data_IF_950320167119
#
_entry.id   IF_950320167119
#
_cell.length_a   1.000
_cell.length_b   1.000
_cell.length_c   1.000
_cell.angle_alpha   90.00
_cell.angle_beta   90.00
_cell.angle_gamma   90.00
#
_symmetry.space_group_name_H-M   'P 1'
#
loop_
_entity.id
_entity.type
_entity.pdbx_description
1 polymer ?
#
# COMPACT_ATOMS: atom_id res chain seq x y z
N UNK A 1 18.66 15.91 14.47
CA UNK A 1 18.48 14.97 13.84
C UNK A 1 18.24 13.47 14.56
N UNK A 2 17.38 13.12 13.92
CA UNK A 2 17.00 12.10 14.87
C UNK A 2 18.09 10.78 15.29
N UNK A 3 18.42 10.30 16.60
CA UNK A 3 19.25 9.35 17.01
C UNK A 3 18.97 8.46 16.40
N UNK A 4 17.61 7.75 16.27
CA UNK A 4 17.22 6.37 15.30
C UNK A 4 17.56 6.54 13.85
N UNK A 5 18.20 5.29 13.61
CA UNK A 5 18.08 4.95 12.22
C UNK A 5 17.38 3.87 11.62
N UNK A 6 16.83 3.08 12.47
CA UNK A 6 15.54 2.47 12.28
C UNK A 6 14.36 3.07 12.51
N UNK A 7 12.96 2.45 11.76
CA UNK A 7 11.73 2.86 12.20
C UNK A 7 11.14 1.43 13.33
N UNK A 8 10.27 1.96 14.52
CA UNK A 8 9.51 1.20 15.36
C UNK A 8 8.75 0.25 14.58
N UNK A 9 8.71 -0.43 15.02
CA UNK A 9 7.43 -1.79 14.55
C UNK A 9 5.84 -1.04 14.73
N UNK A 10 5.81 -0.04 15.86
CA UNK A 10 4.67 0.34 15.67
C UNK A 10 4.11 1.72 14.61
N UNK A 11 5.44 2.15 14.31
CA UNK A 11 5.48 3.39 12.49
C UNK A 11 5.04 2.54 11.51
N UNK A 12 5.84 1.46 11.42
CA UNK A 12 5.66 0.78 10.53
C UNK A 12 4.61 0.25 10.07
N UNK A 13 3.72 -0.26 11.31
CA UNK A 13 2.15 -0.78 11.24
C UNK A 13 1.29 0.71 11.02
N UNK A 14 1.25 1.85 11.70
CA UNK A 14 0.59 2.96 11.29
C UNK A 14 1.17 3.25 9.63
N UNK A 15 2.27 3.20 9.40
CA UNK A 15 2.58 3.54 8.06
C UNK A 15 1.86 2.52 7.16
N UNK A 16 1.66 1.31 7.27
CA UNK A 16 0.71 0.29 6.96
C UNK A 16 -0.64 0.79 6.75
N UNK A 17 -1.02 0.75 7.62
CA UNK A 17 -2.36 1.65 7.52
C UNK A 17 -2.93 2.47 6.95
N UNK A 18 -2.40 3.88 6.89
CA UNK A 18 -2.72 5.03 6.39
C UNK A 18 -1.90 4.31 4.96
N UNK A 19 -1.18 3.87 3.94
CA UNK A 19 -0.92 3.23 3.35
C UNK A 19 -2.13 2.37 2.52
N UNK A 20 -2.89 1.69 3.51
CA UNK A 20 -4.16 1.19 2.70
C UNK A 20 -5.09 1.74 2.92
N UNK A 21 -5.40 2.98 3.49
CA UNK A 21 -6.54 4.15 3.50
C UNK A 21 -6.46 4.75 2.23
N UNK A 22 -5.12 5.14 1.90
CA UNK A 22 -5.11 5.58 0.52
C UNK A 22 -5.32 4.63 -0.99
N UNK A 23 -4.70 3.52 -0.69
CA UNK A 23 -5.11 2.54 -1.56
C UNK A 23 -6.47 2.20 -1.53
N UNK A 24 -7.18 1.85 -0.79
CA UNK A 24 -8.68 1.65 -0.54
C UNK A 24 -9.48 2.63 -1.25
N UNK A 25 -9.33 3.75 -1.14
CA UNK A 25 -10.20 4.96 -1.21
C UNK A 25 -9.68 4.97 -2.66
N UNK A 26 -8.52 5.14 -3.40
CA UNK A 26 -8.03 4.97 -5.20
C UNK A 26 -8.49 3.72 -5.14
N UNK A 27 -9.08 2.65 -5.33
CA UNK A 27 -9.57 1.30 -5.33
C UNK A 27 -11.15 1.44 -6.15
N UNK A 28 -12.20 2.06 -4.60
CA UNK A 28 -13.01 2.46 -4.44
C UNK A 28 -13.33 3.73 -5.59
N UNK A 29 -12.84 4.64 -5.77
CA UNK A 29 -12.99 5.72 -6.77
C UNK A 29 -12.82 5.23 -8.09
N UNK A 30 -11.68 4.47 -7.97
CA UNK A 30 -11.45 3.48 -10.06
C UNK A 30 -12.93 2.55 -9.95
N UNK A 31 -12.84 2.10 -9.02
CA UNK A 31 -14.34 0.91 -9.43
C UNK A 31 -15.65 2.08 -9.97
N UNK A 32 -15.71 2.56 -8.93
CA UNK A 32 -17.01 3.39 -9.20
C UNK A 32 -17.31 3.92 -10.08
N UNK A 33 -15.62 4.79 -10.79
CA UNK A 33 -16.17 5.55 -12.11
C UNK A 33 -16.35 4.19 -12.85
N UNK A 34 -15.79 3.38 -12.81
CA UNK A 34 -15.92 2.35 -14.38
C UNK A 34 -17.21 1.86 -13.83
N UNK A 35 -17.18 0.95 -13.01
CA UNK A 35 -19.49 0.55 -13.10
C UNK A 35 -20.37 1.23 -12.72
N UNK A 36 -20.04 2.52 -12.53
CA UNK A 36 -21.11 4.12 -12.78
C UNK A 36 -21.27 4.32 -14.13
N UNK A 37 -19.68 4.47 -15.22
CA UNK A 37 -20.05 4.46 -15.91
C UNK A 37 -20.54 3.22 -17.35
N UNK A 38 -20.88 1.96 -16.68
CA UNK A 38 -21.24 0.56 -16.99
C UNK A 38 -22.83 0.91 -17.00
N UNK A 39 -23.35 1.70 -15.90
CA UNK A 39 -24.48 1.96 -15.75
C UNK A 39 -25.46 0.39 -14.65
N UNK A 40 -24.33 -0.10 -13.74
CA UNK A 40 -24.58 -1.21 -12.59
C UNK A 40 -23.73 -0.60 -11.63
N UNK A 41 -24.39 -0.17 -10.99
CA UNK A 41 -23.72 -0.05 -9.78
C UNK A 41 -23.98 -0.88 -8.51
N UNK A 42 -23.09 -1.89 -8.97
CA UNK A 42 -23.02 -2.61 -7.54
C UNK A 42 -22.02 -2.47 -6.23
N UNK A 43 -21.88 -2.57 -5.27
CA UNK A 43 -21.18 -1.88 -4.31
C UNK A 43 -20.97 -2.77 -2.94
N UNK A 44 -22.20 -4.18 -3.50
CA UNK A 44 -22.03 -5.09 -2.01
C UNK A 44 -20.67 -6.44 -2.41
N UNK A 45 -20.50 -6.79 -3.58
CA UNK A 45 -19.49 -7.32 -3.85
C UNK A 45 -18.01 -6.56 -3.97
N UNK A 46 -17.91 -5.55 -4.03
CA UNK A 46 -16.60 -5.03 -4.02
C UNK A 46 -16.19 -4.68 -2.72
N UNK A 47 -17.03 -4.16 -1.56
CA UNK A 47 -16.57 -4.25 -0.28
C UNK A 47 -16.33 -5.76 0.41
N UNK A 48 -16.74 -6.73 0.36
CA UNK A 48 -15.82 -7.85 0.65
C UNK A 48 -14.57 -8.46 0.12
N UNK A 49 -14.45 -8.67 -1.17
CA UNK A 49 -13.13 -8.55 -1.69
C UNK A 49 -12.24 -7.82 -1.12
N UNK A 50 -12.52 -5.79 -0.74
CA UNK A 50 -12.00 -5.29 -0.67
C UNK A 50 -11.31 -5.06 0.83
N UNK A 51 -11.98 -6.01 1.53
CA UNK A 51 -11.86 -5.93 2.75
C UNK A 51 -10.97 -7.21 3.37
N UNK A 52 -10.95 -8.54 2.82
CA UNK A 52 -10.21 -9.59 2.27
C UNK A 52 -8.58 -9.13 2.13
N UNK A 53 -8.80 -8.25 0.78
CA UNK A 53 -7.26 -7.87 0.52
C UNK A 53 -7.37 -6.94 1.00
N UNK A 54 -7.33 -6.10 1.93
CA UNK A 54 -6.91 -5.12 2.83
C UNK A 54 -6.34 -5.37 4.19
N UNK A 55 -6.66 -6.45 4.51
CA UNK A 55 -5.81 -7.23 5.80
C UNK A 55 -4.84 -7.98 5.20
N UNK A 56 -4.55 -8.64 3.96
CA UNK A 56 -3.44 -9.51 3.98
C UNK A 56 -2.69 -8.72 3.50
N UNK A 57 -2.92 -7.87 2.45
CA UNK A 57 -1.84 -7.03 2.02
C UNK A 57 -1.35 -5.84 3.08
N UNK A 58 -2.20 -5.44 4.34
CA UNK A 58 -1.61 -4.74 5.40
C UNK A 58 -0.32 -6.15 6.05
N UNK A 59 -0.83 -7.07 6.06
CA UNK A 59 0.54 -8.02 7.08
C UNK A 59 1.37 -7.99 5.52
N UNK A 60 1.39 -8.06 4.59
CA UNK A 60 2.81 -8.52 3.63
C UNK A 60 3.16 -7.09 3.53
N UNK A 61 2.68 -5.72 3.45
CA UNK A 61 3.16 -4.44 3.60
C UNK A 61 4.06 -4.46 4.91
N UNK A 62 3.28 -4.78 5.94
CA UNK A 62 4.52 -4.82 7.35
C UNK A 62 5.43 -5.40 7.27
N UNK A 63 5.50 -7.06 6.44
CA UNK A 63 6.64 -7.53 6.12
C UNK A 63 7.56 -6.94 5.48
N UNK A 64 7.35 -6.31 4.40
CA UNK A 64 7.73 -5.73 3.24
C UNK A 64 8.82 -4.80 3.97
N UNK A 65 8.19 -3.81 4.60
CA UNK A 65 8.82 -2.88 5.22
C UNK A 65 10.08 -3.29 6.49
N UNK A 66 9.70 -4.57 6.78
CA UNK A 66 10.44 -5.48 7.81
C UNK A 66 11.98 -5.62 6.85
N UNK A 67 11.73 -6.65 6.05
CA UNK A 67 12.76 -6.43 4.82
C UNK A 67 13.77 -5.70 4.45
N UNK A 68 13.06 -4.48 3.67
CA UNK A 68 13.02 -3.59 3.51
C UNK A 68 14.34 -2.69 4.80
N UNK A 69 14.05 -2.10 6.05
CA UNK A 69 14.51 -2.26 7.07
C UNK A 69 16.15 -2.89 7.28
N UNK A 70 15.77 -4.41 7.03
CA UNK A 70 16.75 -4.96 7.47
C UNK A 70 18.33 -5.35 6.38
N UNK A 71 17.78 -5.00 5.45
CA UNK A 71 18.62 -4.93 4.01
C UNK A 71 18.77 -3.46 4.05
N UNK A 72 17.94 -2.30 4.24
CA UNK A 72 19.30 -1.06 4.63
C UNK A 72 19.74 -0.94 5.65
N UNK A 73 19.65 -1.51 7.04
CA UNK A 73 20.01 -1.22 8.17
C UNK A 73 19.64 -0.19 8.85
N UNK A 74 18.66 0.84 7.73
CA UNK A 74 18.34 2.39 8.31
C UNK A 74 16.99 2.42 7.63
N UNK A 75 16.61 3.09 7.76
CA UNK A 75 15.12 4.30 7.30
C UNK A 75 15.54 4.06 5.69
N UNK A 76 14.60 4.06 4.72
CA UNK A 76 15.10 4.29 3.24
C UNK A 76 14.76 6.27 2.95
N UNK A 77 16.12 6.62 2.51
CA UNK A 77 15.87 8.28 2.27
C UNK A 77 15.98 9.15 1.63
N UNK A 78 17.26 7.77 0.69
CA UNK A 78 17.46 8.38 -0.20
C UNK A 78 16.41 8.36 -1.40
N UNK A 79 15.96 9.11 -2.80
CA UNK A 79 15.67 9.24 -3.62
C UNK A 79 15.67 7.91 -4.58
N UNK A 80 17.35 6.98 -4.94
CA UNK A 80 17.09 5.94 -5.29
C UNK A 80 16.10 4.63 -4.58
N UNK A 81 16.59 4.59 -2.93
CA UNK A 81 16.02 3.77 -2.23
C UNK A 81 14.59 3.44 -2.53
N UNK A 82 14.18 4.86 -1.79
CA UNK A 82 12.46 4.83 -2.49
C UNK A 82 12.08 4.52 -3.53
N UNK A 83 12.66 4.72 -4.29
CA UNK A 83 12.12 4.50 -6.09
C UNK A 83 11.72 2.80 -6.05
N UNK A 84 13.11 2.50 -5.77
CA UNK A 84 13.70 0.71 -5.46
C UNK A 84 12.53 0.17 -4.67
N UNK A 85 12.35 0.48 -3.57
CA UNK A 85 11.39 0.39 -2.88
C UNK A 85 9.99 -0.20 -3.11
N UNK A 86 9.61 1.10 -3.65
CA UNK A 86 7.78 1.56 -4.60
C UNK A 86 7.84 0.40 -5.29
N UNK A 87 9.22 -0.08 -6.28
CA UNK A 87 9.15 -0.69 -7.38
C UNK A 87 9.04 -2.34 -7.00
N UNK A 88 9.14 -2.61 -5.93
CA UNK A 88 9.43 -3.69 -5.15
C UNK A 88 8.43 -3.90 -4.67
N UNK A 89 7.48 -3.23 -3.60
CA UNK A 89 6.34 -3.28 -3.61
C UNK A 89 5.07 -3.28 -4.25
N UNK A 90 5.05 -2.83 -5.70
CA UNK A 90 4.32 -2.83 -6.51
C UNK A 90 4.31 -4.78 -7.22
N UNK A 91 5.72 -5.06 -7.36
CA UNK A 91 5.53 -6.49 -7.82
C UNK A 91 5.04 -7.26 -7.02
N UNK A 92 5.13 -6.81 -5.42
CA UNK A 92 4.92 -8.21 -4.06
C UNK A 92 3.03 -7.72 -4.38
N UNK A 93 2.52 -6.50 -4.41
CA UNK A 93 1.03 -5.90 -4.11
C UNK A 93 0.32 -7.01 -5.60
N UNK A 94 1.33 -6.97 -6.70
CA UNK A 94 0.23 -7.03 -8.03
C UNK A 94 0.25 -8.59 -8.59
N UNK A 95 1.78 -9.03 -8.30
CA UNK A 95 0.99 -11.08 -7.74
C UNK A 95 0.46 -11.63 -6.98
N UNK A 96 0.52 -10.39 -5.96
CA UNK A 96 -1.06 -10.27 -4.56
C UNK A 96 -2.03 -10.64 -5.15
N UNK A 97 -2.73 -9.66 -5.72
CA UNK A 97 -3.86 -9.22 -6.30
C UNK A 97 -4.14 -10.46 -7.83
N UNK A 98 -2.97 -10.45 -8.30
CA UNK A 98 -3.40 -11.62 -9.71
C UNK A 98 -3.64 -13.19 -8.88
N UNK A 99 -2.81 -13.19 -8.54
CA UNK A 99 -3.14 -14.50 -7.17
C UNK A 99 -5.02 -14.75 -6.90
N UNK A 100 -5.03 -13.87 -5.96
CA UNK A 100 -6.37 -13.50 -5.53
C UNK A 100 -7.32 -13.82 -6.11
N UNK A 101 -7.41 -12.20 -7.10
CA UNK A 101 -8.11 -12.85 -8.64
C UNK A 101 -8.27 -14.21 -9.57
N UNK A 102 -7.37 -14.86 -9.53
CA UNK A 102 -7.10 -16.06 -9.57
C UNK A 102 -8.14 -17.00 -9.45
N UNK A 103 -7.88 -17.25 -7.95
CA UNK A 103 -8.65 -17.98 -7.16
C UNK A 103 -9.99 -17.67 -7.37
N UNK A 104 -10.14 -16.30 -7.00
CA UNK A 104 -11.83 -16.01 -6.59
C UNK A 104 -12.51 -16.19 -8.32
N UNK A 105 -12.07 -15.56 -9.49
CA UNK A 105 -12.89 -15.24 -10.55
C UNK A 105 -13.06 -16.75 -11.54
N UNK A 106 -12.02 -17.62 -11.62
CA UNK A 106 -11.45 -18.52 -12.44
C UNK A 106 -12.21 -17.76 -13.74
N UNK A 107 -12.17 -16.69 -14.40
CA UNK A 107 -12.35 -16.25 -15.50
C UNK A 107 -11.43 -14.87 -15.46
N UNK A 108 -11.05 -14.50 -16.67
CA UNK A 108 -10.05 -13.54 -16.85
C UNK A 108 -11.02 -12.49 -17.55
N UNK A 109 -11.67 -11.60 -17.58
CA UNK A 109 -12.45 -10.51 -18.44
C UNK A 109 -11.11 -9.58 -18.81
N UNK A 110 -11.59 -8.69 -20.08
CA UNK A 110 -10.95 -8.10 -20.65
C UNK A 110 -11.39 -6.55 -19.86
N UNK A 111 -11.68 -6.07 -19.20
CA UNK A 111 -12.20 -4.88 -18.16
C UNK A 111 -11.63 -4.97 -16.95
N UNK A 112 -11.20 -6.55 -16.91
CA UNK A 112 -10.40 -6.29 -15.39
C UNK A 112 -9.01 -5.85 -15.42
N UNK A 113 -8.50 -6.41 -16.74
CA UNK A 113 -6.76 -6.02 -17.06
C UNK A 113 -6.93 -4.66 -17.59
N UNK A 114 -7.54 -3.65 -18.14
CA UNK A 114 -7.80 -1.99 -17.86
C UNK A 114 -7.45 -1.60 -16.63
N UNK A 115 -8.55 -2.05 -15.57
CA UNK A 115 -8.42 -1.74 -14.36
C UNK A 115 -7.22 -2.10 -13.39
N UNK A 116 -6.25 -3.20 -13.98
CA UNK A 116 -5.27 -3.77 -12.99
C UNK A 116 -4.04 -2.68 -13.49
N UNK A 117 -3.98 -2.33 -15.15
CA UNK A 117 -3.22 -1.25 -15.33
C UNK A 117 -2.78 0.04 -15.07
N UNK A 118 -4.06 0.57 -14.61
CA UNK A 118 -4.81 1.55 -14.61
C UNK A 118 -4.27 2.19 -12.81
N UNK A 119 -4.49 1.00 -12.44
CA UNK A 119 -4.43 0.68 -11.10
C UNK A 119 -2.72 0.54 -10.51
N UNK A 120 -1.75 -0.33 -11.67
CA UNK A 120 -0.48 -0.47 -11.47
C UNK A 120 0.12 1.00 -11.53
N UNK A 121 0.11 2.17 -12.34
CA UNK A 121 0.63 3.13 -12.42
C UNK A 121 0.24 3.84 -10.99
N UNK A 122 -1.25 4.48 -11.23
CA UNK A 122 -1.85 5.40 -10.33
C UNK A 122 -0.99 5.49 -8.80
N UNK A 123 -0.92 3.72 -8.48
CA UNK A 123 -0.95 3.15 -6.97
C UNK A 123 0.86 3.42 -6.63
N UNK A 124 1.44 3.50 -7.84
CA UNK A 124 2.92 3.52 -7.63
C UNK A 124 3.51 4.62 -7.49
N UNK A 125 2.74 5.80 -8.17
CA UNK A 125 3.41 6.92 -7.86
C UNK A 125 2.59 7.59 -6.60
N UNK A 126 1.12 7.08 -6.41
CA UNK A 126 0.68 7.35 -4.91
C UNK A 126 1.35 6.94 -3.68
N UNK A 127 1.80 5.59 -3.99
CA UNK A 127 3.24 5.19 -2.66
C UNK A 127 4.43 5.37 -2.99
N UNK A 128 5.13 6.09 -4.04
CA UNK A 128 6.09 7.18 -3.76
C UNK A 128 5.96 8.31 -3.25
N UNK A 129 5.00 8.81 -3.10
CA UNK A 129 4.89 10.28 -2.72
C UNK A 129 4.07 9.53 -1.04
N UNK A 130 3.28 8.78 -0.76
CA UNK A 130 2.85 8.30 0.73
C UNK A 130 4.53 8.12 1.30
N UNK A 131 5.40 7.50 1.03
CA UNK A 131 6.70 7.17 1.33
C UNK A 131 7.33 8.62 1.85
N UNK A 132 7.83 9.20 0.77
CA UNK A 132 8.38 10.44 0.64
C UNK A 132 7.41 11.46 1.31
N UNK A 133 5.92 11.59 2.00
CA UNK A 133 5.48 12.19 2.77
C UNK A 133 6.05 11.56 4.34
N UNK A 134 6.04 10.50 4.53
CA UNK A 134 6.25 9.75 5.48
C UNK A 134 8.07 10.50 6.06
N UNK A 135 8.82 10.66 4.95
CA UNK A 135 9.75 11.05 5.16
C UNK A 135 9.49 12.51 6.23
N UNK A 136 9.02 13.17 5.93
CA UNK A 136 8.90 14.65 6.74
C UNK A 136 8.36 14.45 7.70
N UNK A 137 8.30 13.01 8.58
CA UNK A 137 7.68 12.61 9.53
C UNK A 137 9.29 12.17 10.40
N UNK A 138 9.47 13.10 11.39
CA UNK A 138 10.79 12.72 12.41
C UNK A 138 10.82 11.25 13.05
N UNK A 139 12.00 10.23 13.06
CA UNK A 139 11.94 9.12 13.44
C UNK A 139 11.93 9.33 15.29
N UNK A 140 10.90 8.81 15.45
CA UNK A 140 10.86 8.66 17.23
C UNK A 140 9.23 9.62 17.56
N UNK A 141 8.85 10.47 16.58
CA UNK A 141 7.96 11.13 16.79
C UNK A 141 6.52 10.69 17.06
N UNK A 142 6.31 9.55 16.25
CA UNK A 142 5.23 8.67 17.25
C UNK A 142 5.20 8.28 18.06
N UNK A 143 6.14 7.26 18.41
CA UNK A 143 6.68 6.74 19.62
C UNK A 143 6.70 7.85 21.00
N UNK A 144 6.69 8.97 20.53
CA UNK A 144 7.03 9.76 22.11
C UNK A 144 5.95 10.62 22.18
N UNK A 145 5.42 10.85 21.29
CA UNK A 145 3.77 10.81 21.12
C UNK A 145 2.83 9.70 22.54
N UNK A 146 2.85 8.72 21.68
CA UNK A 146 1.98 7.52 21.99
C UNK A 146 2.66 6.91 23.76
N UNK A 147 4.50 7.42 23.77
CA UNK A 147 4.53 6.86 25.41
C UNK A 147 5.15 7.94 26.36
N UNK A 148 4.07 9.59 25.61
CA UNK A 148 4.69 10.43 26.74
C UNK A 148 5.97 11.04 27.01
N UNK A 149 7.19 10.52 25.77
CA UNK A 149 8.74 11.10 26.63
C UNK A 149 8.57 12.36 25.99
N UNK A 150 8.58 13.43 26.22
CA UNK A 150 8.80 14.50 25.49
C UNK A 150 10.89 14.72 25.84
#
# INVERSE_FOLDING_TARGET
>A
MSPYKKESHFRSIIKGISWRIVATTDTILVVLLVTCLTGECSIENALKIGLFEFIIKLAIYYFHERVWLNILKKQATTNKEIVYKSISWRFVATSTTFIISGIVLKSFNEVALYIALTELFTKFVLYYLHEKAWLKLPLGRIRNFFLGRK
#
